data_IF_752865695550
#
_entry.id   IF_752865695550
#
_cell.length_a   1.000
_cell.length_b   1.000
_cell.length_c   1.000
_cell.angle_alpha   90.00
_cell.angle_beta   90.00
_cell.angle_gamma   90.00
#
_symmetry.space_group_name_H-M   'P 1'
#
loop_
_entity.id
_entity.type
_entity.pdbx_description
1 polymer ?
#
# COMPACT_ATOMS: atom_id res chain seq x y z
N UNK A 1 -28.63 15.03 20.20
CA UNK A 1 -29.37 14.57 19.55
C UNK A 1 -28.94 14.89 18.15
N UNK A 2 -27.88 14.14 17.66
CA UNK A 2 -27.07 14.31 15.91
C UNK A 2 -27.00 12.89 16.02
N UNK A 3 -28.10 11.84 15.32
CA UNK A 3 -28.01 10.72 14.53
C UNK A 3 -26.85 10.96 13.26
N UNK A 4 -25.70 10.41 12.70
CA UNK A 4 -24.51 10.79 11.73
C UNK A 4 -24.77 9.34 11.25
N UNK A 5 -25.50 9.02 10.44
CA UNK A 5 -25.68 7.88 9.83
C UNK A 5 -24.79 7.70 8.77
N UNK A 6 -24.14 6.48 8.57
CA UNK A 6 -22.84 6.13 7.61
C UNK A 6 -22.53 7.06 6.64
N UNK A 7 -21.04 7.19 7.29
CA UNK A 7 -20.22 7.41 5.88
C UNK A 7 -18.80 6.38 6.54
N UNK A 8 -18.92 5.06 5.95
CA UNK A 8 -17.79 4.28 5.33
C UNK A 8 -16.69 4.46 4.99
N UNK A 9 -16.14 6.12 4.81
CA UNK A 9 -15.50 6.04 3.75
C UNK A 9 -14.71 7.22 3.96
N UNK A 10 -13.29 7.85 4.58
CA UNK A 10 -12.87 8.64 5.65
C UNK A 10 -13.00 10.12 4.50
N UNK A 11 -13.03 10.47 4.93
CA UNK A 11 -13.15 12.51 4.62
C UNK A 11 -12.02 13.26 3.69
N UNK A 12 -11.48 13.67 2.81
CA UNK A 12 -10.37 14.35 2.69
C UNK A 12 -9.65 14.29 3.47
N UNK A 13 -9.15 15.07 4.16
CA UNK A 13 -8.23 15.00 5.32
C UNK A 13 -7.78 14.43 5.98
N UNK A 14 -9.00 13.31 6.51
CA UNK A 14 -8.92 12.05 7.52
C UNK A 14 -8.12 11.21 6.70
N UNK A 15 -8.45 10.70 4.78
CA UNK A 15 -7.88 9.87 3.65
C UNK A 15 -6.41 10.23 3.73
N UNK A 16 -6.10 11.69 3.83
CA UNK A 16 -4.47 12.04 3.71
C UNK A 16 -3.94 11.45 4.67
N UNK A 17 -4.42 12.12 5.94
CA UNK A 17 -3.71 11.48 7.83
C UNK A 17 -3.73 10.66 7.77
N UNK A 18 -4.81 9.43 7.21
CA UNK A 18 -4.78 7.85 7.13
C UNK A 18 -3.26 7.35 6.52
N UNK A 19 -3.58 7.84 5.01
CA UNK A 19 -2.25 7.46 4.24
C UNK A 19 -0.75 7.73 4.75
N UNK A 20 -0.42 8.82 5.61
CA UNK A 20 1.25 9.38 6.48
C UNK A 20 0.92 8.91 7.46
N UNK A 21 0.29 7.71 7.77
CA UNK A 21 0.18 7.06 9.18
C UNK A 21 -0.45 7.12 10.50
N UNK A 22 -1.59 7.96 10.02
CA UNK A 22 -2.24 8.59 11.30
C UNK A 22 -3.37 7.58 11.37
N UNK A 23 -3.31 7.34 12.34
CA UNK A 23 -4.69 6.03 13.05
C UNK A 23 -6.14 6.78 12.81
N UNK A 24 -6.92 5.81 12.23
CA UNK A 24 -8.49 5.96 12.19
C UNK A 24 -9.30 5.36 13.59
N UNK A 25 -10.29 6.22 13.19
CA UNK A 25 -11.70 6.06 14.62
C UNK A 25 -11.69 3.99 14.18
N UNK A 26 -12.03 3.73 15.63
CA UNK A 26 -12.61 2.49 15.59
C UNK A 26 -14.01 1.93 14.44
N UNK A 27 -14.67 2.52 14.22
CA UNK A 27 -16.08 2.47 13.49
C UNK A 27 -15.56 2.46 11.91
N UNK A 28 -14.06 2.83 11.49
CA UNK A 28 -14.03 2.81 9.93
C UNK A 28 -12.77 1.68 9.83
N UNK A 29 -13.17 0.52 11.11
CA UNK A 29 -12.00 -0.75 11.02
C UNK A 29 -12.23 -1.39 9.63
N UNK A 30 -13.32 -1.91 9.13
CA UNK A 30 -13.89 -2.61 8.24
C UNK A 30 -13.08 -1.70 6.72
N UNK A 31 -13.39 -0.79 6.91
CA UNK A 31 -13.01 -0.06 5.66
C UNK A 31 -11.41 -0.31 5.05
N UNK A 32 -11.34 0.22 6.67
CA UNK A 32 -9.46 -0.36 6.71
C UNK A 32 -9.00 -1.61 6.27
N UNK A 33 -9.50 -2.61 6.59
CA UNK A 33 -9.20 -3.62 6.74
C UNK A 33 -9.56 -3.52 5.13
N UNK A 34 -10.72 -3.62 3.92
CA UNK A 34 -10.86 -3.49 3.09
C UNK A 34 -9.65 -2.95 1.90
N UNK A 35 -8.72 -1.48 2.92
CA UNK A 35 -8.12 -1.04 2.30
C UNK A 35 -6.84 -1.27 2.00
N UNK A 36 -6.70 -2.43 3.47
CA UNK A 36 -4.89 -2.91 3.62
C UNK A 36 -5.00 -4.18 2.96
N UNK A 37 -5.94 -5.10 3.35
CA UNK A 37 -6.16 -6.64 2.46
C UNK A 37 -6.88 -6.80 1.41
N UNK A 38 -7.62 -5.43 0.76
CA UNK A 38 -8.29 -5.73 -0.45
C UNK A 38 -7.72 -5.68 -1.62
N UNK A 39 -8.04 -6.20 -2.70
CA UNK A 39 -7.80 -6.17 -4.18
C UNK A 39 -6.93 -5.26 -4.44
N UNK A 40 -5.52 -5.32 -5.05
CA UNK A 40 -5.15 -3.83 -5.52
C UNK A 40 -4.22 -2.90 -4.08
N UNK A 41 -4.41 -3.58 -3.02
CA UNK A 41 -4.19 -2.71 -1.33
C UNK A 41 -2.45 -2.05 -1.50
N UNK A 42 -1.55 -3.64 -2.57
CA UNK A 42 -0.11 -3.46 -2.90
C UNK A 42 -0.29 -1.90 -3.52
N UNK A 43 -1.05 -2.10 -4.79
CA UNK A 43 -0.93 -0.88 -5.79
C UNK A 43 -1.28 0.76 -5.06
N UNK A 44 -2.38 0.82 -4.19
CA UNK A 44 -2.99 1.71 -3.50
C UNK A 44 -1.67 2.25 -2.60
N UNK A 45 -1.40 1.74 -1.66
CA UNK A 45 0.08 1.99 -0.87
C UNK A 45 1.18 2.33 -2.06
N UNK A 46 1.39 1.86 -2.94
CA UNK A 46 2.61 2.49 -3.95
C UNK A 46 2.25 3.74 -4.49
N UNK A 47 0.86 3.95 -4.81
CA UNK A 47 0.59 5.17 -5.52
C UNK A 47 0.69 6.39 -4.40
N UNK A 48 0.16 5.88 -2.78
CA UNK A 48 0.21 6.84 -2.06
C UNK A 48 1.90 7.07 -1.51
N UNK A 49 3.23 6.84 -1.54
CA UNK A 49 4.55 7.04 -1.46
C UNK A 49 5.04 7.28 -2.89
N UNK A 50 4.87 6.67 -3.84
CA UNK A 50 5.37 7.70 -5.12
C UNK A 50 4.67 9.64 -5.34
N UNK A 51 3.74 9.62 -4.71
CA UNK A 51 3.62 11.13 -4.39
C UNK A 51 4.99 12.18 -3.38
N UNK A 52 5.54 11.74 -2.33
CA UNK A 52 6.42 12.59 -1.82
C UNK A 52 7.75 11.89 -2.80
N UNK A 53 7.71 10.95 -3.25
CA UNK A 53 8.87 10.77 -4.11
C UNK A 53 9.15 11.79 -5.50
N UNK A 54 7.85 11.64 -6.14
CA UNK A 54 7.00 13.09 -7.01
C UNK A 54 7.78 13.96 -6.31
N UNK A 55 7.35 14.34 -5.58
CA UNK A 55 6.88 15.73 -5.33
C UNK A 55 8.62 16.34 -4.79
N UNK A 56 9.37 15.49 -3.83
CA UNK A 56 10.65 15.60 -4.21
C UNK A 56 11.61 15.43 -5.43
N UNK A 57 11.50 14.75 -6.72
CA UNK A 57 12.50 14.60 -7.91
C UNK A 57 11.65 15.80 -8.93
N UNK A 58 10.84 16.80 -8.83
CA UNK A 58 9.77 18.00 -9.16
C UNK A 58 11.18 18.53 -9.04
N UNK A 59 12.11 19.01 -8.38
CA UNK A 59 12.84 20.22 -8.33
C UNK A 59 14.00 19.79 -9.37
N UNK A 60 14.52 18.63 -9.29
CA UNK A 60 15.34 18.44 -9.80
C UNK A 60 15.24 18.35 -11.66
N UNK A 61 13.90 17.99 -11.93
CA UNK A 61 13.43 18.52 -13.51
C UNK A 61 13.54 19.66 -14.21
N UNK A 62 12.78 20.72 -12.58
CA UNK A 62 13.09 22.31 -12.74
C UNK A 62 14.65 22.83 -13.31
N UNK A 63 15.48 22.19 -12.99
CA UNK A 63 16.83 22.48 -13.42
C UNK A 63 17.42 22.79 -14.98
N UNK A 64 17.82 24.05 -14.85
CA UNK A 64 17.74 24.26 -16.71
C UNK A 64 19.19 23.35 -17.08
N UNK A 65 18.88 22.31 -17.24
CA UNK A 65 19.90 20.89 -18.26
C UNK A 65 19.65 20.68 -18.88
N UNK A 66 19.90 19.48 -19.99
CA UNK A 66 19.81 18.54 -20.44
C UNK A 66 19.17 17.82 -20.39
N UNK A 67 17.98 17.15 -21.03
CA UNK A 67 16.73 16.12 -20.49
C UNK A 67 17.65 15.17 -20.25
N UNK A 68 18.77 14.17 -20.55
CA UNK A 68 19.45 13.53 -20.23
C UNK A 68 20.17 13.47 -18.90
N UNK A 69 20.50 14.45 -18.48
CA UNK A 69 21.12 15.04 -17.01
C UNK A 69 20.52 14.72 -16.41
N UNK A 70 19.13 15.29 -16.31
CA UNK A 70 18.19 15.98 -15.74
C UNK A 70 17.51 14.34 -15.09
N UNK A 71 17.34 13.25 -16.27
CA UNK A 71 16.87 11.80 -16.29
C UNK A 71 17.87 11.18 -14.86
N UNK A 72 19.17 11.22 -15.59
CA UNK A 72 20.25 10.33 -15.23
C UNK A 72 20.41 10.95 -13.55
N UNK A 73 20.36 12.38 -13.57
CA UNK A 73 20.31 12.72 -11.82
C UNK A 73 19.28 12.58 -11.05
N UNK A 74 18.33 12.48 -11.62
CA UNK A 74 16.72 11.77 -11.07
C UNK A 74 16.21 10.25 -10.70
N UNK A 75 16.93 9.76 -11.62
CA UNK A 75 16.94 8.00 -11.96
C UNK A 75 17.00 7.37 -10.66
N UNK A 76 18.31 7.44 -10.16
CA UNK A 76 18.27 6.61 -8.52
C UNK A 76 17.27 6.92 -7.91
N UNK A 77 16.53 8.12 -7.48
CA UNK A 77 15.36 8.26 -6.62
C UNK A 77 14.05 6.95 -6.72
N UNK A 78 13.60 7.34 -7.99
CA UNK A 78 12.21 6.06 -8.00
C UNK A 78 13.15 4.43 -8.12
N UNK A 79 14.19 4.10 -8.89
CA UNK A 79 14.97 3.26 -8.54
C UNK A 79 14.54 2.61 -7.04
N UNK A 80 15.53 3.67 -6.14
CA UNK A 80 15.64 3.14 -4.81
C UNK A 80 14.25 3.47 -4.31
N UNK A 81 13.15 3.80 -4.34
CA UNK A 81 11.96 3.52 -4.05
C UNK A 81 11.09 2.42 -4.73
N UNK A 82 11.11 2.10 -5.76
CA UNK A 82 10.63 0.49 -6.21
C UNK A 82 11.15 -0.49 -5.33
N UNK A 83 12.80 -0.39 -5.34
CA UNK A 83 13.45 -1.23 -4.18
C UNK A 83 12.50 -1.65 -3.04
N UNK A 84 12.51 -0.61 -2.14
CA UNK A 84 12.28 -0.18 -0.70
C UNK A 84 10.65 -0.56 -0.78
N UNK A 85 9.91 -0.16 -1.64
CA UNK A 85 8.35 -0.80 -2.02
C UNK A 85 8.19 -1.77 -1.73
N UNK A 86 8.54 -3.06 -2.45
CA UNK A 86 8.73 -3.85 -3.14
C UNK A 86 9.11 -5.11 -1.80
N UNK A 87 10.02 -4.42 -0.82
CA UNK A 87 10.89 -5.47 0.26
C UNK A 87 9.80 -4.75 1.24
N UNK A 88 9.36 -3.46 1.80
CA UNK A 88 8.93 -3.01 2.95
C UNK A 88 7.54 -2.93 2.93
N UNK A 89 6.43 -3.43 1.43
CA UNK A 89 5.07 -3.24 1.60
C UNK A 89 4.33 -4.26 2.65
N UNK A 90 4.68 -5.74 2.36
CA UNK A 90 4.44 -6.83 3.51
C UNK A 90 4.64 -6.12 5.15
N UNK A 91 5.67 -5.87 5.53
CA UNK A 91 5.82 -5.27 6.43
C UNK A 91 5.36 -3.86 7.30
N UNK A 92 5.14 -3.41 6.37
CA UNK A 92 4.19 -1.80 6.50
C UNK A 92 2.52 -1.94 6.57
N UNK A 93 2.01 -3.19 5.42
CA UNK A 93 0.69 -3.51 5.65
C UNK A 93 0.41 -4.45 7.04
N UNK A 94 1.50 -5.38 7.67
CA UNK A 94 1.11 -5.88 8.83
C UNK A 94 0.95 -4.96 9.48
N UNK A 95 1.97 -4.36 10.22
CA UNK A 95 2.40 -2.90 11.28
C UNK A 95 0.99 -1.86 10.82
N UNK A 96 0.42 -1.83 10.17
CA UNK A 96 -0.85 -0.79 9.87
C UNK A 96 -2.11 -1.71 10.44
N UNK A 97 -2.08 -2.99 10.17
CA UNK A 97 -3.15 -4.10 10.92
C UNK A 97 -3.23 -3.60 12.15
N UNK A 98 -1.97 -4.35 12.84
CA UNK A 98 -1.64 -3.92 14.09
C UNK A 98 -1.65 -2.75 14.73
N UNK A 99 -1.72 -1.56 14.40
CA UNK A 99 -1.56 -0.59 14.64
C UNK A 99 -3.54 -0.18 14.72
N UNK A 100 -4.13 -0.39 14.05
CA UNK A 100 -6.23 -0.85 13.93
C UNK A 100 -6.30 -1.80 14.76
N UNK A 101 -5.75 -2.46 15.71
CA UNK A 101 -5.80 -4.10 16.37
C UNK A 101 -6.41 -5.02 15.59
N UNK A 102 -6.20 -5.28 13.80
CA UNK A 102 -6.87 -6.07 13.04
C UNK A 102 -5.57 -7.36 12.98
N UNK A 103 -6.52 -8.51 13.09
CA UNK A 103 -5.11 -9.62 12.57
C UNK A 103 -4.28 -9.68 11.67
N UNK A 104 -3.27 -9.34 11.74
CA UNK A 104 -2.37 -9.10 10.77
C UNK A 104 -1.54 -10.56 9.77
N UNK A 105 -2.65 -11.43 10.06
CA UNK A 105 -2.53 -12.49 9.20
C UNK A 105 -3.49 -12.57 7.76
N UNK A 106 -4.53 -11.37 8.14
CA UNK A 106 -5.45 -11.28 6.75
C UNK A 106 -4.62 -11.00 5.64
N UNK A 107 -3.57 -10.50 5.76
CA UNK A 107 -2.99 -9.88 4.22
C UNK A 107 -2.45 -12.07 3.45
N UNK A 108 -1.36 -12.32 4.61
CA UNK A 108 -1.55 -13.86 4.09
C UNK A 108 -2.39 -14.94 3.64
N UNK A 109 -3.68 -14.82 4.76
CA UNK A 109 -5.14 -15.23 4.08
C UNK A 109 -5.46 -15.18 2.72
N UNK A 110 -5.55 -13.74 2.51
CA UNK A 110 -5.94 -13.78 1.05
C UNK A 110 -4.92 -13.42 -0.34
N UNK A 111 -3.61 -13.69 -0.03
CA UNK A 111 -2.98 -14.46 -1.14
C UNK A 111 -2.54 -15.73 -0.91
N UNK A 112 -2.90 -16.54 -0.19
CA UNK A 112 -3.36 -17.61 -0.07
C UNK A 112 -4.42 -17.90 -0.85
N UNK A 113 -5.91 -17.38 -0.08
CA UNK A 113 -6.84 -17.50 -1.06
C UNK A 113 -6.75 -17.28 -3.14
N UNK A 114 -6.46 -15.98 -3.20
CA UNK A 114 -5.53 -15.78 -4.41
C UNK A 114 -4.77 -16.76 -5.29
N UNK A 115 -4.20 -17.55 -4.53
CA UNK A 115 -2.43 -18.56 -4.82
C UNK A 115 -3.52 -19.61 -4.84
N UNK A 116 -4.66 -20.38 -4.58
CA UNK A 116 -5.29 -21.35 -4.03
C UNK A 116 -5.42 -22.30 -5.50
N UNK A 117 -5.65 -21.72 -6.32
CA UNK A 117 -5.44 -22.65 -7.86
C UNK A 117 -4.12 -22.72 -7.95
N UNK A 118 -2.89 -21.63 -7.71
CA UNK A 118 -1.48 -22.57 -8.10
C UNK A 118 -1.31 -23.43 -6.75
N UNK A 119 -1.56 -23.47 -5.55
CA UNK A 119 -1.34 -24.65 -4.59
C UNK A 119 -2.31 -25.87 -4.79
N UNK A 120 -3.25 -25.88 -5.28
CA UNK A 120 -4.00 -27.33 -5.76
C UNK A 120 -3.36 -27.91 -7.21
N UNK A 121 -2.76 -27.02 -7.91
CA UNK A 121 -1.87 -27.72 -8.72
C UNK A 121 -0.48 -27.90 -8.56
N UNK A 122 -0.26 -27.79 -7.69
CA UNK A 122 1.08 -27.98 -6.67
C UNK A 122 1.06 -29.16 -5.97
N UNK A 123 -0.10 -29.14 -5.28
CA UNK A 123 -0.10 -30.56 -4.57
C UNK A 123 -0.81 -31.94 -5.32
N UNK A 124 -1.99 -31.48 -6.46
CA UNK A 124 -1.53 -32.08 -7.70
C UNK A 124 -0.71 -32.71 -8.52
N UNK A 125 0.51 -32.11 -8.32
CA UNK A 125 1.68 -32.59 -9.41
C UNK A 125 2.64 -33.18 -8.45
N UNK A 126 3.03 -33.10 -6.82
CA UNK A 126 4.11 -33.20 -6.42
C UNK A 126 3.99 -33.78 -4.85
N UNK A 127 2.61 -33.92 -4.49
CA UNK A 127 1.63 -34.17 -3.18
C UNK A 127 0.78 -35.69 -3.63
N UNK A 128 0.60 -36.00 -4.86
CA UNK A 128 0.08 -37.22 -5.21
C UNK A 128 0.57 -37.92 -5.32
N UNK A 129 1.08 -39.08 -4.30
CA UNK A 129 1.52 -40.54 -3.70
C UNK A 129 1.34 -40.56 -3.15
#
# INVERSE_FOLDING_TARGET
MQTSTTSDRPRGLQYIRYCYGARMPKSMNEWVANDLAGPHATLRMVVRWAIPVLMLMLPFLLVPAPWDVRITMALPIPIAYVFFTLALNRVYRRHRLEQHGLDPDLIDKREKERNADLYDEYHRKYRGR
#
